data_IF_428680017551
#
_entry.id   IF_428680017551
#
_cell.length_a   1.000
_cell.length_b   1.000
_cell.length_c   1.000
_cell.angle_alpha   90.00
_cell.angle_beta   90.00
_cell.angle_gamma   90.00
#
_symmetry.space_group_name_H-M   'P 1'
#
loop_
_entity.id
_entity.type
_entity.pdbx_description
1 polymer ?
#
# COMPACT_ATOMS: atom_id res chain seq x y z
N UNK A 1 -75.84 2.72 48.88
CA UNK A 1 -76.54 4.03 48.99
C UNK A 1 -76.15 4.39 47.26
N UNK A 2 -77.26 5.13 46.49
CA UNK A 2 -76.88 5.92 45.37
C UNK A 2 -75.90 6.87 44.73
N UNK A 3 -75.56 7.04 43.88
CA UNK A 3 -75.42 7.82 42.67
C UNK A 3 -74.61 8.99 43.15
N UNK A 4 -73.73 10.01 42.63
CA UNK A 4 -73.91 10.59 41.17
C UNK A 4 -73.06 12.18 41.21
N UNK A 5 -72.48 12.71 40.57
CA UNK A 5 -72.05 13.82 39.63
C UNK A 5 -71.77 15.18 40.19
N UNK A 6 -71.01 15.78 39.26
CA UNK A 6 -71.40 17.33 39.25
C UNK A 6 -70.19 18.07 39.66
N UNK A 7 -69.26 19.07 39.14
CA UNK A 7 -69.76 20.21 38.21
C UNK A 7 -68.86 21.35 38.84
N UNK A 8 -67.63 21.62 38.25
CA UNK A 8 -67.52 23.19 37.66
C UNK A 8 -67.21 24.28 38.38
N UNK A 9 -66.69 25.14 38.81
CA UNK A 9 -66.29 26.56 38.24
C UNK A 9 -65.08 26.83 39.32
N UNK A 10 -64.35 27.69 38.91
CA UNK A 10 -63.86 29.43 38.16
C UNK A 10 -63.63 30.40 39.14
N UNK A 11 -62.20 30.51 39.50
CA UNK A 11 -61.88 32.12 38.89
C UNK A 11 -60.61 32.70 39.37
N UNK A 12 -59.76 33.11 38.16
CA UNK A 12 -58.59 34.98 38.35
C UNK A 12 -57.79 34.63 39.52
N UNK A 13 -56.55 34.72 39.57
CA UNK A 13 -55.95 35.92 38.02
C UNK A 13 -54.36 35.68 38.47
N UNK A 14 -52.96 36.20 37.93
CA UNK A 14 -52.76 37.20 36.97
C UNK A 14 -51.86 36.94 35.93
N UNK A 15 -52.27 37.72 34.65
CA UNK A 15 -51.36 37.85 33.07
C UNK A 15 -50.22 37.95 33.71
N UNK A 16 -49.04 37.26 32.56
CA UNK A 16 -48.18 38.21 31.96
C UNK A 16 -47.92 37.89 29.91
N UNK A 17 -48.18 38.62 29.55
CA UNK A 17 -48.17 38.80 28.29
C UNK A 17 -46.78 38.92 27.98
N UNK A 18 -46.05 38.07 26.24
CA UNK A 18 -45.50 37.94 25.55
C UNK A 18 -45.65 37.55 24.51
N UNK A 19 -45.52 38.59 23.61
CA UNK A 19 -46.05 38.53 21.77
C UNK A 19 -45.51 37.67 21.55
N UNK A 20 -46.31 36.98 20.52
CA UNK A 20 -45.74 36.12 19.47
C UNK A 20 -45.81 36.97 18.06
N UNK A 21 -44.56 37.06 17.64
CA UNK A 21 -44.54 37.18 16.12
C UNK A 21 -43.93 36.42 15.24
N UNK A 22 -45.28 36.29 14.12
CA UNK A 22 -45.30 35.24 13.26
C UNK A 22 -43.78 35.80 12.26
N UNK A 23 -42.75 35.50 11.56
CA UNK A 23 -42.22 35.74 10.46
C UNK A 23 -41.84 34.58 10.01
N UNK A 24 -42.11 34.04 8.89
CA UNK A 24 -42.20 33.29 7.69
C UNK A 24 -40.74 33.60 7.41
N UNK A 25 -39.68 32.65 7.48
CA UNK A 25 -38.51 32.38 6.98
C UNK A 25 -38.19 30.72 6.11
N UNK A 26 -38.70 31.36 4.41
CA UNK A 26 -38.45 30.36 3.77
C UNK A 26 -36.87 30.52 3.56
N UNK A 27 -36.22 29.00 4.41
CA UNK A 27 -34.64 28.59 3.99
C UNK A 27 -35.28 27.17 3.04
N UNK A 28 -34.92 27.12 1.50
CA UNK A 28 -34.77 25.24 1.31
C UNK A 28 -33.46 25.27 1.09
N UNK A 29 -32.99 24.26 2.36
CA UNK A 29 -31.84 23.57 2.27
C UNK A 29 -31.80 22.83 1.32
N UNK A 30 -31.03 22.77 0.37
CA UNK A 30 -30.37 21.55 -0.45
C UNK A 30 -30.41 20.55 0.30
N UNK A 31 -30.91 19.09 0.08
CA UNK A 31 -30.44 18.01 0.53
C UNK A 31 -29.14 17.55 0.36
N UNK A 32 -27.50 18.18 0.82
CA UNK A 32 -26.71 17.34 0.86
C UNK A 32 -26.34 16.22 1.06
N UNK A 33 -26.15 15.23 -0.05
CA UNK A 33 -25.08 14.09 0.61
C UNK A 33 -24.33 14.45 1.67
N UNK A 34 -24.11 12.95 2.12
CA UNK A 34 -23.00 13.00 3.29
C UNK A 34 -21.71 13.08 3.08
N UNK A 35 -21.39 14.89 3.14
CA UNK A 35 -20.05 14.87 3.33
C UNK A 35 -19.28 14.32 3.78
N UNK A 36 -18.36 13.06 3.11
CA UNK A 36 -17.79 12.55 4.45
C UNK A 36 -16.32 13.26 4.17
N UNK A 37 -16.22 13.58 5.12
CA UNK A 37 -14.63 14.63 5.81
C UNK A 37 -13.52 13.40 5.09
N UNK A 38 -13.04 13.69 3.81
CA UNK A 38 -12.00 12.88 3.43
C UNK A 38 -10.52 13.00 4.54
N UNK A 39 -10.59 13.94 5.14
CA UNK A 39 -9.49 14.32 6.13
C UNK A 39 -8.91 13.25 7.62
N UNK A 40 -10.68 12.72 7.51
CA UNK A 40 -10.63 11.64 8.17
C UNK A 40 -9.86 10.23 8.50
N UNK A 41 -10.01 9.75 6.88
CA UNK A 41 -9.25 8.77 6.47
C UNK A 41 -7.65 9.09 6.66
N UNK A 42 -6.79 10.22 6.85
CA UNK A 42 -5.55 10.02 7.44
C UNK A 42 -5.48 11.12 8.61
N UNK A 43 -5.84 10.60 9.74
CA UNK A 43 -5.71 11.51 10.94
C UNK A 43 -3.95 11.82 11.08
N UNK A 44 -3.80 13.55 11.71
CA UNK A 44 -2.24 13.58 12.28
C UNK A 44 -2.77 13.87 13.57
N UNK A 45 -1.24 12.94 14.18
CA UNK A 45 -1.04 13.31 15.88
C UNK A 45 0.17 14.04 15.42
N UNK A 46 -0.04 15.27 16.48
CA UNK A 46 1.47 15.83 16.65
C UNK A 46 1.75 15.46 18.60
N UNK A 47 3.21 15.59 17.84
CA UNK A 47 3.54 15.42 19.73
C UNK A 47 4.90 16.26 20.00
N UNK A 48 5.96 16.09 20.45
CA UNK A 48 7.21 17.01 20.86
C UNK A 48 7.62 17.86 19.56
N UNK A 49 8.71 16.74 19.39
CA UNK A 49 9.16 16.90 17.77
C UNK A 49 8.76 15.91 16.51
N UNK A 50 7.91 15.07 16.88
CA UNK A 50 7.35 14.25 16.15
C UNK A 50 5.52 14.42 15.45
N UNK A 51 5.30 14.01 13.96
CA UNK A 51 3.96 14.00 13.86
C UNK A 51 3.76 12.77 12.90
N UNK A 52 2.84 12.45 13.31
CA UNK A 52 2.26 10.97 13.03
C UNK A 52 1.04 11.34 11.87
N UNK A 53 1.44 10.53 10.46
CA UNK A 53 0.39 10.39 9.67
C UNK A 53 -0.48 9.10 9.76
N UNK A 54 -1.62 8.47 10.21
CA UNK A 54 -2.27 7.52 10.51
C UNK A 54 -3.32 7.24 9.47
N UNK A 55 -3.00 6.25 9.04
CA UNK A 55 -4.41 5.67 7.93
C UNK A 55 -5.21 5.43 8.59
N UNK A 56 -6.46 5.60 8.17
CA UNK A 56 -8.02 5.47 9.05
C UNK A 56 -8.82 4.96 8.24
N UNK A 57 -8.95 4.06 7.92
CA UNK A 57 -9.96 3.21 7.14
C UNK A 57 -9.70 1.26 7.60
N UNK A 58 -10.14 1.15 8.90
CA UNK A 58 -9.84 -0.04 9.35
C UNK A 58 -10.73 -0.76 8.80
N UNK A 59 -11.75 -0.08 8.37
CA UNK A 59 -12.96 -1.65 7.82
C UNK A 59 -12.40 -1.89 6.36
N UNK A 60 -11.47 -1.50 5.57
CA UNK A 60 -10.86 -1.22 4.49
C UNK A 60 -9.51 -2.02 4.63
N UNK A 61 -9.17 -1.67 5.87
CA UNK A 61 -7.68 -2.20 6.41
C UNK A 61 -6.76 -1.38 5.63
N UNK A 62 -7.32 -0.26 5.34
CA UNK A 62 -6.50 1.24 5.01
C UNK A 62 -5.75 1.11 3.41
N UNK A 63 -6.42 0.39 2.90
CA UNK A 63 -6.16 0.53 1.37
C UNK A 63 -6.10 1.97 0.85
N UNK A 64 -5.38 2.62 0.47
CA UNK A 64 -4.78 3.73 -0.24
C UNK A 64 -6.02 4.17 -1.46
N UNK A 65 -6.68 5.37 -1.25
CA UNK A 65 -7.53 6.32 -2.05
C UNK A 65 -6.60 7.32 -2.89
N UNK A 66 -7.06 7.69 -4.09
CA UNK A 66 -6.90 9.21 -4.08
C UNK A 66 -6.62 10.36 -2.93
N UNK A 67 -7.83 10.64 -2.33
CA UNK A 67 -8.04 11.36 -1.09
C UNK A 67 -6.84 10.94 -0.29
N UNK A 68 -6.46 10.07 0.04
CA UNK A 68 -5.60 10.12 0.69
C UNK A 68 -4.10 10.14 0.76
N UNK A 69 -4.12 9.39 -0.51
CA UNK A 69 -2.59 9.52 -1.16
C UNK A 69 -2.48 11.25 -1.42
N UNK A 70 -2.91 12.02 -2.00
CA UNK A 70 -2.89 13.14 -2.11
C UNK A 70 -2.95 14.10 -0.79
N UNK A 71 -3.59 13.93 0.54
CA UNK A 71 -3.21 14.32 1.91
C UNK A 71 -1.86 13.67 2.19
N UNK A 72 -1.80 12.99 1.94
CA UNK A 72 -0.29 12.21 2.61
C UNK A 72 1.04 13.28 2.03
N UNK A 73 0.63 13.64 0.71
CA UNK A 73 1.51 14.17 0.12
C UNK A 73 1.76 15.34 0.38
N UNK A 74 0.66 16.10 0.77
CA UNK A 74 0.48 17.67 1.62
C UNK A 74 0.84 17.53 2.50
N UNK A 75 0.78 16.48 3.48
CA UNK A 75 1.16 16.61 4.70
C UNK A 75 2.57 16.79 4.81
N UNK A 76 3.64 15.93 4.22
CA UNK A 76 4.91 15.66 3.95
C UNK A 76 5.79 16.25 3.55
N UNK A 77 5.08 17.17 2.64
CA UNK A 77 5.77 18.40 1.98
C UNK A 77 5.64 19.56 2.93
N UNK A 78 4.34 19.89 3.99
CA UNK A 78 4.23 20.58 4.71
C UNK A 78 5.47 20.44 5.81
N UNK A 79 5.58 19.64 6.01
CA UNK A 79 6.14 18.86 7.57
C UNK A 79 7.43 18.66 7.32
N UNK A 80 7.77 19.13 5.92
CA UNK A 80 9.59 18.93 5.81
C UNK A 80 9.80 20.31 5.77
N UNK A 81 8.97 21.51 5.36
CA UNK A 81 9.74 22.62 5.23
C UNK A 81 9.10 23.01 6.98
N UNK A 82 8.71 22.73 7.71
CA UNK A 82 8.45 22.87 9.30
C UNK A 82 9.31 22.89 10.25
N UNK A 83 10.32 23.73 10.59
CA UNK A 83 11.39 23.06 11.67
C UNK A 83 11.39 23.30 13.07
N UNK A 84 9.84 22.86 13.68
CA UNK A 84 9.23 22.46 14.67
C UNK A 84 9.14 20.87 14.47
N UNK A 85 9.23 20.56 13.13
CA UNK A 85 9.01 18.69 12.85
C UNK A 85 10.34 17.91 12.68
N UNK A 86 11.03 17.73 13.85
CA UNK A 86 12.10 16.17 13.61
C UNK A 86 12.09 15.98 12.90
N UNK A 87 11.23 14.79 13.12
CA UNK A 87 10.95 13.52 12.33
C UNK A 87 9.49 13.06 12.59
N UNK A 88 9.08 12.72 11.65
CA UNK A 88 7.85 11.99 10.66
C UNK A 88 7.72 10.30 11.03
N UNK A 89 6.33 10.01 11.26
CA UNK A 89 5.84 8.94 11.46
C UNK A 89 4.69 8.56 10.81
N UNK A 90 4.62 7.21 10.46
CA UNK A 90 3.51 6.31 9.56
C UNK A 90 2.77 5.32 10.10
N UNK A 91 1.94 5.39 10.12
CA UNK A 91 1.25 3.75 10.54
C UNK A 91 -0.67 3.45 10.49
N UNK A 92 -0.75 2.54 10.56
CA UNK A 92 -2.30 2.10 10.12
C UNK A 92 -2.58 2.33 11.72
N UNK A 93 -4.44 2.35 11.15
CA UNK A 93 -5.24 1.73 12.38
C UNK A 93 -6.18 0.83 12.07
N UNK A 94 -6.02 0.06 13.52
CA UNK A 94 -6.79 -1.31 13.47
C UNK A 94 -6.01 -2.53 13.01
N UNK A 95 -5.69 -2.76 12.34
CA UNK A 95 -5.33 -4.51 12.07
C UNK A 95 -4.53 -4.70 10.64
N UNK A 96 -3.97 -3.46 10.10
CA UNK A 96 -3.52 -3.03 9.34
C UNK A 96 -2.69 -1.95 9.34
N UNK A 97 -1.54 -2.25 8.19
CA UNK A 97 -0.84 -0.76 8.60
C UNK A 97 -1.30 -0.37 6.97
N UNK A 98 -1.43 -1.09 5.96
CA UNK A 98 -1.89 -0.77 4.59
C UNK A 98 -2.09 -1.95 3.77
N UNK A 99 -3.55 -1.90 3.24
CA UNK A 99 -3.33 -3.67 2.48
C UNK A 99 -2.86 -3.08 0.92
N UNK A 100 -2.64 -1.92 0.45
CA UNK A 100 -2.58 -1.62 -0.49
C UNK A 100 -3.60 -0.75 -1.55
N UNK A 101 -3.47 -0.25 -2.70
CA UNK A 101 -4.44 0.79 -3.41
C UNK A 101 -5.79 -0.16 -3.28
N UNK A 102 -6.84 0.98 -3.39
CA UNK A 102 -7.70 0.87 -3.31
C UNK A 102 -8.81 0.27 -4.60
N UNK A 103 -8.06 -0.64 -5.25
CA UNK A 103 -8.13 -1.78 -6.11
C UNK A 103 -10.00 -2.10 -6.53
N UNK A 104 -10.77 -1.92 -5.36
CA UNK A 104 -12.42 -2.16 -6.14
C UNK A 104 -12.21 -0.79 -6.15
N UNK A 105 -11.93 0.59 -5.68
CA UNK A 105 -12.70 1.98 -6.52
C UNK A 105 -12.11 2.07 -7.87
N UNK A 106 -10.76 1.72 -7.71
CA UNK A 106 -10.04 1.61 -9.24
C UNK A 106 -10.95 0.61 -10.18
N UNK A 107 -11.09 -0.17 -9.73
CA UNK A 107 -12.30 -1.25 -11.28
C UNK A 107 -13.66 -0.28 -11.49
N UNK A 108 -13.99 0.26 -10.50
CA UNK A 108 -15.43 0.93 -10.95
C UNK A 108 -15.31 2.16 -11.89
N UNK A 109 -14.31 2.87 -11.67
CA UNK A 109 -13.61 4.00 -12.31
C UNK A 109 -13.53 3.77 -13.64
N UNK A 110 -12.31 2.43 -13.98
CA UNK A 110 -12.04 2.44 -15.02
C UNK A 110 -13.30 1.54 -15.95
N UNK A 111 -14.67 1.15 -15.33
CA UNK A 111 -15.66 0.34 -16.17
C UNK A 111 -16.60 1.63 -16.45
N UNK A 112 -16.76 2.86 -15.68
CA UNK A 112 -17.11 3.70 -15.81
C UNK A 112 -16.56 4.99 -16.97
N UNK A 113 -15.26 4.08 -17.46
CA UNK A 113 -14.31 5.19 -18.19
C UNK A 113 -13.61 6.35 -17.85
N UNK A 114 -13.66 6.41 -16.65
CA UNK A 114 -12.84 7.28 -15.77
C UNK A 114 -11.28 7.46 -16.05
N UNK A 115 -10.68 6.65 -16.72
CA UNK A 115 -9.28 6.42 -17.16
C UNK A 115 -8.49 7.22 -16.13
N UNK A 116 -8.82 8.91 -16.55
CA UNK A 116 -7.99 9.84 -15.97
C UNK A 116 -7.65 9.98 -14.62
N UNK A 117 -8.87 10.00 -13.68
CA UNK A 117 -8.89 9.72 -12.53
C UNK A 117 -7.99 8.83 -12.00
N UNK A 118 -7.88 7.61 -12.43
CA UNK A 118 -6.97 6.36 -12.41
C UNK A 118 -5.27 7.02 -12.79
N UNK A 119 -4.79 7.29 -13.61
CA UNK A 119 -4.19 8.12 -14.10
C UNK A 119 -3.23 8.86 -12.79
N UNK A 120 -4.44 10.00 -12.78
CA UNK A 120 -3.76 10.85 -11.53
C UNK A 120 -3.57 10.34 -10.26
N UNK A 121 -4.21 9.33 -9.74
CA UNK A 121 -4.14 8.44 -8.39
C UNK A 121 -2.80 7.93 -8.63
N UNK A 122 -2.25 7.15 -9.50
CA UNK A 122 -0.70 6.58 -9.77
C UNK A 122 -0.38 7.56 -9.79
N UNK A 123 -0.03 8.80 -10.65
CA UNK A 123 0.75 10.07 -10.32
C UNK A 123 0.89 10.43 -9.13
N UNK A 124 -0.05 11.04 -8.60
CA UNK A 124 -0.04 11.35 -6.81
C UNK A 124 0.57 10.21 -5.97
N UNK A 125 0.31 9.23 -6.01
CA UNK A 125 0.98 8.22 -5.14
C UNK A 125 2.58 7.87 -5.50
N UNK A 126 2.88 7.79 -7.17
CA UNK A 126 4.65 7.90 -7.04
C UNK A 126 4.94 8.86 -6.64
N UNK A 127 4.36 10.38 -6.99
CA UNK A 127 5.18 12.04 -6.42
C UNK A 127 5.39 11.38 -4.87
N UNK A 128 4.41 10.96 -4.25
CA UNK A 128 4.25 10.76 -2.89
C UNK A 128 5.61 9.70 -2.33
N UNK A 129 5.14 8.40 -3.45
CA UNK A 129 6.33 7.64 -2.60
C UNK A 129 8.05 7.90 -3.10
N UNK A 130 8.02 8.66 -4.11
CA UNK A 130 9.69 9.52 -4.35
C UNK A 130 9.90 10.58 -3.11
N UNK A 131 9.15 11.46 -2.77
CA UNK A 131 8.89 12.50 -1.57
C UNK A 131 9.38 11.70 -0.59
N UNK A 132 8.74 10.77 -0.12
CA UNK A 132 9.15 9.45 1.20
C UNK A 132 10.39 8.91 1.03
N UNK A 133 10.71 8.46 -0.10
CA UNK A 133 12.09 8.16 -0.36
C UNK A 133 13.35 9.08 -0.17
N UNK A 134 12.82 10.05 -0.52
CA UNK A 134 14.20 11.62 -0.56
C UNK A 134 13.71 12.46 0.53
N UNK A 135 13.30 11.82 1.58
CA UNK A 135 12.20 13.08 2.72
C UNK A 135 13.87 13.52 3.25
N UNK A 136 13.50 14.89 3.41
CA UNK A 136 14.78 15.47 4.07
C UNK A 136 15.25 15.18 6.08
N UNK A 137 14.30 14.53 6.80
CA UNK A 137 14.05 14.29 8.10
C UNK A 137 13.73 12.72 8.14
N UNK A 138 14.13 12.31 9.09
CA UNK A 138 13.98 10.98 9.90
C UNK A 138 12.42 10.58 9.93
N UNK A 139 11.84 9.13 9.24
CA UNK A 139 10.51 8.75 8.20
C UNK A 139 11.01 7.32 9.38
N UNK A 140 9.52 7.25 10.09
CA UNK A 140 9.34 5.96 11.00
C UNK A 140 8.52 5.45 10.20
N UNK A 141 8.08 3.84 9.51
CA UNK A 141 7.31 3.29 9.40
C UNK A 141 6.72 2.46 10.51
N UNK A 142 5.86 2.40 11.26
CA UNK A 142 5.55 1.15 12.17
C UNK A 142 4.17 0.09 11.38
N UNK A 143 4.86 -0.53 10.51
CA UNK A 143 4.02 -2.28 9.95
C UNK A 143 3.53 -2.71 10.53
N UNK A 144 2.88 -3.11 11.56
CA UNK A 144 2.05 -3.30 12.12
C UNK A 144 0.68 -4.45 11.88
N UNK A 145 0.51 -5.58 11.09
CA UNK A 145 -0.28 -5.73 10.63
C UNK A 145 -0.29 -6.05 9.26
N UNK A 146 -1.36 -6.26 8.10
CA UNK A 146 -0.91 -6.48 6.87
C UNK A 146 -0.21 -5.25 5.89
N UNK A 147 0.78 -5.56 5.21
CA UNK A 147 1.28 -4.32 4.83
C UNK A 147 1.81 -5.24 3.18
N UNK A 148 0.68 -4.62 2.06
CA UNK A 148 0.39 -5.12 0.82
C UNK A 148 0.43 -4.24 -0.52
N UNK A 149 1.24 -4.43 -1.49
CA UNK A 149 1.10 -3.98 -2.46
C UNK A 149 2.01 -2.19 -2.54
N UNK A 150 1.04 -1.51 -2.73
CA UNK A 150 1.79 0.08 -2.31
C UNK A 150 1.80 0.53 -1.01
N UNK A 151 1.03 -0.64 0.13
CA UNK A 151 1.84 -0.15 1.60
C UNK A 151 3.54 -0.37 2.19
N UNK A 152 3.60 -1.51 1.16
CA UNK A 152 5.65 -1.44 1.14
C UNK A 152 6.07 0.06 0.57
N UNK A 153 5.19 0.30 -0.71
CA UNK A 153 5.87 1.71 -1.37
C UNK A 153 5.88 2.83 -0.59
N UNK A 154 5.25 2.94 0.49
CA UNK A 154 4.64 4.21 1.26
C UNK A 154 4.92 4.01 2.52
N UNK A 155 6.29 3.15 2.54
CA UNK A 155 6.58 2.76 3.98
C UNK A 155 7.91 2.42 3.56
N UNK A 156 8.30 1.46 2.73
CA UNK A 156 10.00 0.78 2.76
C UNK A 156 11.03 1.91 2.43
N UNK A 157 10.49 2.70 1.28
CA UNK A 157 12.15 3.83 0.86
C UNK A 157 12.00 5.05 2.27
N UNK A 158 11.62 4.43 3.38
CA UNK A 158 11.82 5.45 4.16
C UNK A 158 13.41 5.42 5.02
N UNK A 159 13.48 6.07 6.13
CA UNK A 159 14.72 5.31 6.91
C UNK A 159 15.09 4.37 7.89
N UNK A 160 13.60 4.70 9.04
CA UNK A 160 13.22 3.08 9.68
C UNK A 160 12.25 2.81 9.02
N UNK A 161 11.70 1.46 9.32
CA UNK A 161 10.99 0.59 9.24
C UNK A 161 10.71 -0.61 10.36
N UNK A 162 9.28 -0.48 10.94
CA UNK A 162 9.49 -1.57 12.10
C UNK A 162 8.38 -2.09 12.08
N UNK A 163 8.72 -3.52 12.01
CA UNK A 163 8.02 -4.67 11.81
C UNK A 163 7.60 -5.50 13.66
N UNK A 164 5.86 -6.32 13.56
CA UNK A 164 5.69 -6.69 14.73
C UNK A 164 5.48 -8.19 14.54
N UNK A 165 5.42 -8.98 14.85
CA UNK A 165 4.65 -10.27 15.68
C UNK A 165 3.51 -10.67 14.34
N UNK A 166 2.78 -9.33 14.21
CA UNK A 166 1.44 -9.25 13.48
C UNK A 166 1.79 -8.95 11.98
N UNK A 167 3.09 -8.45 11.84
CA UNK A 167 3.14 -7.94 9.96
C UNK A 167 3.38 -9.50 9.40
N UNK A 168 2.45 -8.51 8.32
CA UNK A 168 2.19 -9.51 7.29
C UNK A 168 2.63 -8.99 5.93
N UNK A 169 3.36 -8.92 4.95
CA UNK A 169 4.37 -8.47 4.00
C UNK A 169 3.64 -9.39 2.45
N UNK A 170 3.66 -8.99 1.58
CA UNK A 170 3.68 -9.40 0.19
C UNK A 170 3.20 -8.30 -0.45
N UNK A 171 3.99 -8.51 -2.26
CA UNK A 171 3.29 -8.17 -3.43
C UNK A 171 2.29 -9.11 -4.26
N UNK A 172 1.04 -9.48 -4.27
CA UNK A 172 0.07 -9.94 -4.28
C UNK A 172 -0.31 -9.43 -6.07
N UNK A 173 0.41 -8.49 -6.75
CA UNK A 173 -0.17 -7.59 -7.78
C UNK A 173 -0.43 -8.67 -9.48
N UNK A 174 0.64 -9.75 -9.57
CA UNK A 174 0.58 -10.83 -10.32
C UNK A 174 -0.86 -11.41 -10.52
N UNK A 175 -1.25 -11.95 -9.21
CA UNK A 175 -2.25 -12.31 -9.37
C UNK A 175 -3.82 -11.67 -9.09
N UNK A 176 -3.30 -10.26 -9.34
CA UNK A 176 -4.58 -9.15 -9.59
C UNK A 176 -4.42 -8.68 -11.30
N UNK A 177 -3.92 -9.71 -11.73
CA UNK A 177 -3.41 -8.90 -13.15
C UNK A 177 -2.74 -7.50 -13.43
N UNK A 178 -1.72 -7.50 -12.17
CA UNK A 178 -1.29 -6.24 -12.39
C UNK A 178 0.48 -6.31 -11.76
N UNK A 179 1.59 -5.34 -11.97
CA UNK A 179 2.69 -5.49 -11.48
C UNK A 179 3.14 -5.14 -10.24
N UNK A 180 4.06 -6.08 -9.59
CA UNK A 180 4.38 -4.98 -8.27
C UNK A 180 4.90 -3.69 -8.62
N UNK A 181 4.37 -2.46 -7.58
CA UNK A 181 4.24 -1.14 -8.49
C UNK A 181 4.86 -0.30 -6.82
N UNK A 182 5.00 1.02 -7.15
CA UNK A 182 5.22 1.93 -6.08
C UNK A 182 6.38 1.69 -5.59
N UNK A 183 7.60 1.77 -6.20
CA UNK A 183 9.07 1.42 -5.91
C UNK A 183 9.24 0.12 -5.55
N UNK A 184 8.38 -0.94 -5.80
CA UNK A 184 8.71 -2.35 -5.91
C UNK A 184 10.19 -3.20 -6.30
N UNK A 185 10.08 -2.67 -7.93
CA UNK A 185 10.68 -3.19 -8.43
C UNK A 185 12.52 -2.45 -7.92
N UNK A 186 12.40 -1.04 -7.01
CA UNK A 186 13.34 -0.81 -6.36
C UNK A 186 13.95 -1.46 -5.29
N UNK A 187 13.07 -1.76 -4.16
CA UNK A 187 13.21 -2.78 -2.96
C UNK A 187 13.48 -4.16 -2.90
N UNK A 188 12.73 -4.41 -3.77
CA UNK A 188 12.93 -6.05 -4.13
C UNK A 188 14.35 -6.59 -4.98
N UNK A 189 14.06 -5.84 -5.80
CA UNK A 189 15.59 -6.10 -6.56
C UNK A 189 17.05 -6.05 -5.96
N UNK A 190 17.06 -5.46 -4.71
CA UNK A 190 18.51 -5.59 -3.74
C UNK A 190 18.17 -6.01 -2.48
N UNK A 191 16.85 -7.35 -2.28
CA UNK A 191 17.30 -8.43 -1.98
C UNK A 191 17.88 -9.31 -2.32
N UNK A 192 18.79 -10.20 -1.39
CA UNK A 192 20.01 -11.24 -1.40
C UNK A 192 19.18 -12.48 -2.70
N UNK A 193 20.04 -12.61 -3.96
CA UNK A 193 19.92 -13.29 -4.85
C UNK A 193 19.02 -13.06 -5.75
N UNK A 194 18.02 -13.82 -5.97
CA UNK A 194 16.96 -13.98 -6.65
C UNK A 194 15.71 -13.74 -5.76
N UNK A 195 15.88 -13.28 -4.54
CA UNK A 195 14.40 -13.36 -3.46
C UNK A 195 14.05 -12.27 -4.07
N UNK A 196 14.30 -11.24 -4.28
CA UNK A 196 12.90 -10.30 -5.25
C UNK A 196 12.10 -10.68 -6.08
N UNK A 197 12.55 -11.33 -7.30
CA UNK A 197 12.52 -12.14 -8.39
C UNK A 197 11.06 -12.77 -7.92
N UNK A 198 11.75 -13.92 -6.65
CA UNK A 198 10.59 -15.29 -5.62
C UNK A 198 9.50 -14.12 -5.82
N UNK A 199 9.72 -13.37 -4.83
CA UNK A 199 8.34 -12.77 -3.98
C UNK A 199 7.73 -12.19 -4.74
N UNK A 200 8.20 -11.25 -5.53
CA UNK A 200 7.36 -10.59 -6.76
C UNK A 200 6.31 -11.06 -7.74
N UNK A 201 7.11 -12.26 -8.18
CA UNK A 201 6.30 -13.20 -9.03
C UNK A 201 5.49 -13.97 -8.53
N UNK A 202 5.49 -14.73 -7.45
CA UNK A 202 4.20 -15.51 -6.61
C UNK A 202 3.68 -14.87 -5.47
N UNK A 203 3.89 -13.51 -5.43
CA UNK A 203 3.13 -13.10 -4.20
C UNK A 203 3.30 -13.56 -2.73
N UNK A 204 4.21 -14.49 -2.42
CA UNK A 204 4.85 -15.02 -1.36
C UNK A 204 4.41 -13.96 -0.30
N UNK A 205 4.01 -14.65 1.28
CA UNK A 205 3.75 -13.68 1.96
C UNK A 205 5.51 -14.13 3.08
N UNK A 206 5.35 -12.58 3.40
CA UNK A 206 6.86 -12.62 4.59
C UNK A 206 6.21 -12.02 5.99
N UNK A 207 6.06 -12.58 7.25
CA UNK A 207 6.31 -12.25 8.27
C UNK A 207 7.52 -10.79 8.89
N UNK A 208 7.15 -10.81 9.82
CA UNK A 208 7.74 -9.72 10.10
C UNK A 208 9.28 -9.92 10.60
N UNK A 209 9.39 -11.46 11.14
CA UNK A 209 10.83 -12.30 11.29
C UNK A 209 11.71 -12.11 10.08
N UNK A 210 10.99 -12.84 8.99
CA UNK A 210 11.17 -12.81 7.71
C UNK A 210 11.81 -11.23 7.02
N UNK A 211 10.91 -10.58 6.75
CA UNK A 211 11.62 -8.86 6.62
C UNK A 211 12.89 -8.37 7.55
N UNK A 212 12.84 -9.02 8.41
CA UNK A 212 14.26 -8.29 9.25
C UNK A 212 15.45 -9.35 8.69
N UNK A 213 15.69 -10.59 8.40
CA UNK A 213 16.53 -11.62 7.94
C UNK A 213 16.55 -11.13 6.88
N UNK A 214 15.97 -10.32 5.84
CA UNK A 214 15.82 -10.18 4.17
C UNK A 214 16.43 -8.58 3.74
N UNK A 215 16.23 -7.87 5.15
CA UNK A 215 16.76 -6.55 5.09
C UNK A 215 15.40 -5.79 4.38
N UNK A 216 14.39 -6.30 4.77
CA UNK A 216 12.99 -5.61 4.15
C UNK A 216 12.57 -4.74 5.40
N UNK A 217 13.06 -5.41 6.26
CA UNK A 217 13.08 -4.17 7.80
C UNK A 217 14.28 -4.46 8.75
N UNK A 218 14.04 -3.18 9.74
CA UNK A 218 15.00 -2.65 10.08
C UNK A 218 14.77 -2.84 11.89
N UNK A 219 13.88 -2.89 12.48
CA UNK A 219 13.41 -3.33 13.64
C UNK A 219 12.12 -3.83 13.78
N UNK A 220 12.31 -4.69 14.78
CA UNK A 220 11.32 -5.61 15.15
C UNK A 220 11.01 -5.64 15.94
N UNK A 221 9.51 -5.45 16.82
CA UNK A 221 9.32 -5.70 18.18
C UNK A 221 8.17 -6.51 17.92
N UNK A 222 7.93 -7.07 19.87
CA UNK A 222 6.51 -7.26 20.03
C UNK A 222 5.35 -6.23 19.85
N UNK A 223 4.06 -6.50 19.51
CA UNK A 223 3.41 -5.94 19.15
C UNK A 223 2.43 -5.42 21.01
N UNK A 224 2.98 -6.05 21.32
CA UNK A 224 2.68 -6.09 23.17
C UNK A 224 3.34 -4.93 23.58
N UNK A 225 4.71 -4.36 22.93
CA UNK A 225 5.39 -3.08 23.45
C UNK A 225 5.29 -1.84 22.34
N UNK A 226 4.52 -2.29 21.35
CA UNK A 226 4.50 -1.23 20.56
C UNK A 226 3.98 0.30 20.83
N UNK A 227 3.00 0.06 22.37
CA UNK A 227 2.74 1.33 22.51
C UNK A 227 3.77 2.09 23.76
N UNK A 228 4.44 0.68 24.12
CA UNK A 228 6.10 2.58 24.63
C UNK A 228 7.39 2.77 23.59
N UNK A 229 6.91 1.55 22.90
CA UNK A 229 8.10 2.78 21.58
C UNK A 229 6.58 3.75 21.42
N UNK A 230 5.93 3.62 20.53
CA UNK A 230 4.81 4.92 20.55
C UNK A 230 5.23 6.13 21.17
N UNK A 231 5.35 5.78 22.47
CA UNK A 231 4.98 7.27 23.51
C UNK A 231 6.83 7.50 23.70
N UNK A 232 7.28 6.51 23.68
CA UNK A 232 8.71 6.94 23.59
C UNK A 232 9.39 7.86 22.70
N UNK A 233 9.06 7.89 21.30
CA UNK A 233 9.21 8.24 20.26
C UNK A 233 7.74 9.82 20.31
N UNK A 234 7.26 9.74 20.77
CA UNK A 234 6.31 10.89 20.88
C UNK A 234 6.61 12.22 22.00
N UNK A 235 7.37 11.49 22.79
CA UNK A 235 8.06 12.74 23.37
C UNK A 235 9.95 12.58 22.95
N UNK A 236 10.30 12.43 22.62
CA UNK A 236 11.71 12.52 21.95
C UNK A 236 11.44 14.37 21.40
N UNK A 237 12.67 14.64 22.14
CA UNK A 237 13.00 16.10 21.28
C UNK A 237 14.17 15.96 20.57
N UNK A 238 15.09 15.13 20.68
CA UNK A 238 16.08 14.63 19.37
C UNK A 238 15.65 14.11 18.57
N UNK A 239 16.05 14.81 17.35
CA UNK A 239 15.32 14.53 16.23
C UNK A 239 16.54 14.02 15.21
N UNK A 240 17.93 13.68 15.71
CA UNK A 240 19.44 12.60 15.23
C UNK A 240 18.78 11.31 14.82
N UNK A 241 18.87 11.07 13.46
CA UNK A 241 18.66 9.35 13.22
C UNK A 241 19.06 8.09 14.25
N UNK A 242 20.52 8.75 15.12
CA UNK A 242 20.99 7.92 16.05
C UNK A 242 20.31 7.57 17.36
N UNK A 243 19.70 8.71 17.38
CA UNK A 243 18.62 8.57 18.85
C UNK A 243 17.70 8.06 18.02
N UNK A 244 16.80 8.33 17.54
CA UNK A 244 15.77 7.48 17.21
C UNK A 244 15.97 5.85 17.02
N UNK A 245 17.22 5.61 16.22
CA UNK A 245 17.49 4.20 16.32
C UNK A 245 17.71 3.35 16.85
N UNK A 246 18.52 4.12 18.44
CA UNK A 246 18.95 3.44 19.47
C UNK A 246 17.48 3.46 20.31
N UNK A 247 16.31 4.24 20.16
CA UNK A 247 15.28 4.28 20.79
C UNK A 247 14.37 3.18 20.39
N UNK A 248 14.00 2.59 18.75
CA UNK A 248 13.80 1.91 18.44
C UNK A 248 14.72 0.49 18.84
N UNK A 249 15.93 0.59 18.73
CA UNK A 249 16.43 -0.91 19.42
C UNK A 249 15.85 -1.26 20.73
N UNK A 250 16.15 -0.08 21.73
CA UNK A 250 16.20 -0.06 23.07
C UNK A 250 14.75 -1.04 23.34
N UNK A 251 13.65 -1.21 22.67
CA UNK A 251 12.65 -2.06 22.88
C UNK A 251 12.20 -3.28 21.46
N UNK A 252 13.61 -3.12 21.06
CA UNK A 252 13.43 -4.40 19.76
C UNK A 252 13.84 -5.64 20.52
N UNK A 253 13.77 -6.82 19.39
CA UNK A 253 14.06 -8.06 19.76
C UNK A 253 14.79 -8.56 18.80
N UNK A 254 15.95 -9.25 19.17
CA UNK A 254 16.78 -9.97 18.57
C UNK A 254 15.81 -11.66 17.69
N UNK A 255 15.53 -11.25 16.73
CA UNK A 255 14.55 -12.33 15.62
C UNK A 255 15.34 -13.15 14.95
N UNK A 256 15.27 -14.74 14.96
CA UNK A 256 15.80 -15.43 13.54
C UNK A 256 14.57 -15.98 13.00
N UNK A 257 14.75 -16.33 11.88
CA UNK A 257 14.09 -16.74 10.82
C UNK A 257 14.02 -18.43 11.64
N UNK A 258 12.93 -19.14 11.34
CA UNK A 258 12.04 -20.21 12.09
C UNK A 258 13.17 -21.50 11.11
N UNK A 259 12.62 -22.74 11.19
CA UNK A 259 13.19 -23.55 10.05
C UNK A 259 12.19 -24.05 9.52
N UNK A 260 10.85 -23.09 9.15
CA UNK A 260 9.93 -23.51 7.94
C UNK A 260 10.06 -22.18 7.11
N UNK A 261 10.89 -21.19 7.70
CA UNK A 261 10.89 -20.11 6.87
C UNK A 261 11.77 -20.02 5.65
N UNK A 262 10.76 -19.50 4.62
CA UNK A 262 11.23 -19.24 3.07
C UNK A 262 12.66 -19.21 3.38
N UNK A 263 13.35 -17.96 4.01
CA UNK A 263 14.48 -17.86 3.89
C UNK A 263 15.78 -18.76 3.90
N UNK A 264 15.04 -20.40 4.30
CA UNK A 264 15.96 -21.74 4.12
C UNK A 264 16.13 -22.14 2.95
N UNK A 265 15.19 -21.74 2.08
CA UNK A 265 15.31 -22.30 0.48
C UNK A 265 15.50 -21.18 -0.46
N UNK A 266 16.83 -20.47 -0.19
CA UNK A 266 17.20 -19.47 -0.49
C UNK A 266 18.07 -20.60 -1.69
N UNK A 267 18.80 -21.31 -1.34
CA UNK A 267 19.32 -21.85 -2.45
C UNK A 267 18.81 -22.52 -4.06
N UNK A 268 17.45 -23.05 -3.32
CA UNK A 268 16.61 -23.14 -4.04
C UNK A 268 15.92 -22.35 -5.25
N UNK A 269 15.73 -21.08 -4.20
CA UNK A 269 15.17 -20.09 -4.82
C UNK A 269 15.97 -19.60 -6.03
N UNK A 270 17.69 -18.93 -5.63
CA UNK A 270 18.67 -18.37 -6.18
C UNK A 270 18.60 -19.35 -7.55
N UNK A 271 18.87 -21.06 -7.35
CA UNK A 271 18.63 -21.75 -8.70
C UNK A 271 17.54 -21.71 -9.25
N UNK A 272 16.48 -21.63 -8.92
CA UNK A 272 15.10 -21.12 -10.33
C UNK A 272 14.85 -19.81 -10.43
N UNK A 273 15.18 -19.05 -9.52
CA UNK A 273 14.95 -17.72 -10.22
C UNK A 273 15.71 -16.89 -10.95
N UNK A 274 16.89 -17.65 -10.76
CA UNK A 274 17.96 -16.95 -11.87
C UNK A 274 17.86 -17.19 -13.50
N UNK A 275 16.74 -18.14 -13.69
CA UNK A 275 16.58 -18.01 -15.48
C UNK A 275 15.83 -17.06 -16.02
N UNK A 276 16.17 -17.19 -16.83
CA UNK A 276 15.72 -15.30 -17.57
C UNK A 276 14.58 -15.40 -18.09
N UNK A 277 14.13 -15.94 -18.12
CA UNK A 277 12.15 -16.06 -18.58
C UNK A 277 11.52 -17.25 -17.48
N UNK A 278 10.03 -16.33 -17.76
CA UNK A 278 9.24 -17.22 -16.64
C UNK A 278 9.39 -18.58 -16.71
N UNK A 279 9.14 -18.92 -17.81
CA UNK A 279 9.10 -20.16 -18.75
C UNK A 279 9.95 -21.05 -18.40
N UNK A 280 10.97 -20.62 -18.11
CA UNK A 280 12.65 -21.39 -17.53
C UNK A 280 12.35 -21.48 -16.28
N UNK A 281 11.54 -20.62 -15.42
CA UNK A 281 11.56 -20.63 -13.69
C UNK A 281 10.81 -21.55 -13.59
N UNK A 282 9.72 -21.61 -14.29
CA UNK A 282 8.63 -22.58 -13.92
C UNK A 282 9.05 -23.95 -14.49
N UNK A 283 9.92 -24.23 -15.60
CA UNK A 283 10.34 -25.36 -15.95
C UNK A 283 11.95 -25.94 -14.57
N UNK A 284 12.16 -25.05 -14.44
CA UNK A 284 13.01 -25.24 -13.33
C UNK A 284 12.56 -25.76 -11.79
N UNK A 285 11.23 -24.98 -11.44
CA UNK A 285 10.64 -24.97 -10.45
C UNK A 285 9.87 -26.51 -10.47
N UNK A 286 9.63 -27.24 -11.68
CA UNK A 286 8.96 -28.94 -11.84
C UNK A 286 9.80 -29.91 -11.68
N UNK A 287 11.40 -29.16 -12.47
CA UNK A 287 12.30 -30.03 -12.45
C UNK A 287 12.50 -30.33 -10.61
N UNK A 288 12.68 -29.38 -9.64
CA UNK A 288 12.77 -29.44 -8.17
C UNK A 288 11.72 -30.26 -7.89
N UNK A 289 10.33 -29.96 -7.90
CA UNK A 289 9.54 -30.15 -7.30
C UNK A 289 9.39 -31.99 -7.74
N UNK A 290 9.50 -32.77 -8.62
CA UNK A 290 9.78 -33.70 -9.29
C UNK A 290 11.37 -34.51 -8.18
N UNK A 291 11.87 -33.80 -8.50
CA UNK A 291 13.25 -34.65 -7.98
C UNK A 291 13.38 -34.99 -6.52
N UNK A 292 12.77 -33.83 -5.73
CA UNK A 292 12.58 -33.64 -4.05
C UNK A 292 11.43 -34.06 -3.56
N UNK A 293 10.29 -34.66 -4.27
CA UNK A 293 9.02 -34.34 -3.50
C UNK A 293 8.82 -33.26 -3.01
N UNK A 294 9.21 -31.78 -2.74
CA UNK A 294 8.79 -31.15 -2.14
C UNK A 294 7.44 -30.49 -2.35
N UNK A 295 6.75 -30.20 -1.46
CA UNK A 295 5.10 -29.65 -1.52
C UNK A 295 5.56 -27.95 -1.60
N UNK A 296 6.56 -27.62 -1.25
CA UNK A 296 6.91 -26.24 -0.96
C UNK A 296 6.86 -25.81 -2.64
N UNK A 297 8.10 -26.05 -3.63
CA UNK A 297 7.87 -26.31 -5.22
C UNK A 297 6.95 -26.21 -5.41
N UNK A 298 5.46 -27.02 -5.12
CA UNK A 298 4.44 -27.32 -5.95
C UNK A 298 3.25 -26.36 -5.64
N UNK A 299 3.34 -25.74 -4.45
CA UNK A 299 2.77 -24.06 -3.59
C UNK A 299 3.28 -22.94 -5.14
N UNK A 300 4.46 -23.15 -4.76
CA UNK A 300 4.62 -22.19 -5.75
C UNK A 300 4.48 -22.12 -7.06
N UNK A 301 4.72 -23.18 -7.79
CA UNK A 301 4.16 -23.14 -8.93
C UNK A 301 2.68 -23.25 -8.89
N UNK A 302 1.68 -23.60 -8.33
CA UNK A 302 0.75 -23.22 -7.79
C UNK A 302 0.30 -21.73 -8.10
N UNK A 303 0.89 -20.90 -7.28
CA UNK A 303 0.78 -19.76 -7.33
C UNK A 303 1.11 -18.94 -8.27
N UNK A 304 1.99 -19.17 -9.45
CA UNK A 304 2.39 -18.37 -10.27
C UNK A 304 1.31 -19.18 -11.25
N UNK A 305 1.00 -20.11 -11.54
CA UNK A 305 -0.47 -20.62 -12.57
C UNK A 305 -1.38 -19.80 -12.55
N UNK A 306 -1.72 -19.43 -11.37
CA UNK A 306 -2.97 -19.19 -10.77
C UNK A 306 -2.97 -17.05 -11.41
N UNK A 307 -1.59 -16.77 -11.27
CA UNK A 307 -1.45 -15.35 -12.03
C UNK A 307 -1.26 -15.33 -13.16
N UNK A 308 -1.30 -13.69 -13.23
CA UNK A 308 -1.25 -13.33 -15.25
C UNK A 308 -0.18 -13.66 -15.84
N UNK A 309 -0.32 -14.05 -17.14
CA UNK A 309 1.00 -14.64 -17.51
C UNK A 309 1.77 -13.26 -17.87
N UNK A 310 0.96 -12.30 -18.40
CA UNK A 310 1.07 -10.81 -19.11
C UNK A 310 2.09 -10.62 -17.88
N UNK A 311 1.18 -10.21 -16.54
CA UNK A 311 1.73 -9.92 -15.32
C UNK A 311 3.31 -10.64 -14.56
N UNK A 312 3.25 -11.29 -14.68
CA UNK A 312 4.17 -12.21 -14.65
C UNK A 312 5.41 -12.50 -15.32
N UNK A 313 5.65 -11.95 -16.64
CA UNK A 313 6.51 -11.37 -17.73
C UNK A 313 6.80 -9.48 -17.35
N UNK A 314 5.93 -9.11 -17.76
CA UNK A 314 6.46 -8.06 -16.86
C UNK A 314 6.75 -7.35 -16.03
N UNK A 315 6.78 -8.43 -14.91
CA UNK A 315 6.87 -8.19 -13.33
C UNK A 315 8.16 -8.60 -13.17
N UNK A 316 8.77 -9.76 -13.84
CA UNK A 316 10.30 -10.78 -14.40
C UNK A 316 11.17 -9.34 -14.41
N UNK A 317 10.70 -8.71 -15.63
CA UNK A 317 11.66 -7.84 -16.50
C UNK A 317 11.56 -6.41 -15.61
N UNK A 318 10.81 -5.97 -14.64
CA UNK A 318 10.62 -4.96 -14.16
C UNK A 318 11.64 -4.97 -12.57
N UNK A 319 11.70 -6.23 -12.13
CA UNK A 319 12.39 -6.32 -10.98
C UNK A 319 13.74 -6.50 -11.12
N UNK A 320 14.39 -6.88 -12.48
CA UNK A 320 15.37 -7.46 -12.93
C UNK A 320 16.05 -5.85 -13.48
N UNK A 321 15.66 -4.97 -14.32
CA UNK A 321 16.05 -4.08 -14.38
C UNK A 321 15.75 -2.94 -13.37
N UNK A 322 15.38 -2.98 -12.30
CA UNK A 322 14.63 -2.36 -11.23
C UNK A 322 16.41 -2.48 -10.03
N UNK A 323 17.31 -3.70 -10.26
CA UNK A 323 18.48 -3.33 -9.61
C UNK A 323 19.36 -3.05 -10.19
N UNK A 324 19.71 -2.03 -11.43
CA UNK A 324 20.26 -1.55 -12.02
C UNK A 324 20.41 -0.02 -12.07
N UNK A 325 19.01 0.52 -11.42
CA UNK A 325 18.01 1.74 -11.51
C UNK A 325 17.95 2.54 -10.30
N UNK A 326 18.01 4.07 -10.20
CA UNK A 326 18.08 4.98 -8.82
C UNK A 326 16.03 4.44 -8.36
N UNK A 327 15.41 5.11 -7.75
CA UNK A 327 14.20 4.79 -7.05
C UNK A 327 13.41 5.99 -8.13
N UNK A 328 13.83 6.79 -8.65
CA UNK A 328 13.18 7.82 -9.51
C UNK A 328 13.30 7.23 -10.71
N UNK A 329 14.16 6.36 -11.00
CA UNK A 329 14.25 5.86 -12.62
C UNK A 329 13.42 4.53 -12.77
N UNK A 330 12.83 3.68 -11.49
CA UNK A 330 12.02 2.80 -11.30
C UNK A 330 10.47 3.46 -10.87
N UNK A 331 10.54 3.82 -10.39
CA UNK A 331 9.04 4.71 -10.14
C UNK A 331 8.43 5.45 -11.69
N UNK A 332 9.19 5.85 -11.97
CA UNK A 332 9.00 6.53 -13.94
C UNK A 332 8.84 5.07 -14.71
N UNK A 333 9.27 4.16 -14.72
CA UNK A 333 9.27 2.72 -15.26
C UNK A 333 7.88 2.50 -15.13
N UNK A 334 7.51 1.87 -13.03
CA UNK A 334 6.72 1.42 -13.07
C UNK A 334 5.39 2.43 -13.34
N UNK A 335 5.30 3.63 -13.68
CA UNK A 335 4.55 4.65 -13.58
C UNK A 335 3.85 4.08 -14.99
N UNK A 336 4.83 4.09 -16.22
CA UNK A 336 4.45 3.61 -17.28
C UNK A 336 3.58 2.25 -17.42
N UNK A 337 4.29 1.30 -17.03
CA UNK A 337 3.70 0.18 -16.65
C UNK A 337 2.12 0.23 -16.01
N UNK A 338 1.85 0.80 -14.74
CA UNK A 338 0.74 0.92 -14.13
C UNK A 338 0.13 1.87 -15.34
N UNK A 339 -0.20 2.55 -16.13
CA UNK A 339 -0.65 3.31 -16.97
C UNK A 339 -1.05 2.40 -18.35
N UNK A 340 -0.03 1.69 -18.77
CA UNK A 340 -0.16 0.45 -20.19
C UNK A 340 -1.22 -0.63 -19.22
N UNK A 341 -1.04 -0.78 -17.84
CA UNK A 341 -1.78 -1.48 -17.12
C UNK A 341 -3.73 -1.47 -17.36
N UNK A 342 -3.27 -0.35 -16.94
CA UNK A 342 -4.89 0.03 -16.74
C UNK A 342 -5.85 0.73 -17.73
N UNK A 343 -4.78 0.85 -18.90
CA UNK A 343 -5.26 1.72 -20.40
C UNK A 343 -5.94 0.25 -21.69
N UNK A 344 -6.29 -1.00 -20.88
CA UNK A 344 -7.10 -2.02 -21.45
C UNK A 344 -6.39 -2.12 -23.56
N UNK A 345 -5.32 -1.68 -23.61
CA UNK A 345 -4.35 -1.40 -25.04
C UNK A 345 -4.26 -2.86 -25.36
N UNK A 346 -3.12 -3.63 -24.25
CA UNK A 346 -2.90 -4.94 -24.32
C UNK A 346 -3.17 -5.86 -23.99
N UNK A 347 -4.35 -5.66 -22.10
CA UNK A 347 -4.69 -6.67 -21.99
C UNK A 347 -5.67 -6.48 -21.03
N UNK A 348 -6.86 -6.66 -21.02
CA UNK A 348 -7.79 -6.53 -19.92
C UNK A 348 -7.60 -7.25 -18.32
N UNK A 349 -6.40 -7.78 -18.03
CA UNK A 349 -6.29 -8.12 -17.04
C UNK A 349 -6.10 -7.73 -15.39
N UNK A 350 -5.85 -6.17 -15.51
CA UNK A 350 -5.80 -5.69 -13.89
C UNK A 350 -7.24 -5.30 -13.79
N UNK A 351 -8.30 -5.47 -14.56
CA UNK A 351 -9.85 -5.39 -14.02
C UNK A 351 -10.53 -6.75 -13.86
N UNK A 352 -9.72 -7.85 -14.63
CA UNK A 352 -10.46 -9.07 -14.66
C UNK A 352 -9.84 -9.55 -13.21
N UNK A 353 -8.45 -9.41 -13.20
CA UNK A 353 -8.04 -9.71 -11.49
C UNK A 353 -8.57 -9.79 -10.56
N UNK A 354 -9.46 -7.66 -10.70
CA UNK A 354 -9.79 -6.95 -9.60
C UNK A 354 -11.22 -7.92 -9.42
N UNK A 355 -11.56 -7.98 -10.07
CA UNK A 355 -13.15 -8.64 -10.53
C UNK A 355 -13.16 -10.09 -9.71
N UNK A 356 -12.51 -11.00 -10.32
CA UNK A 356 -12.40 -12.28 -9.85
C UNK A 356 -11.82 -11.94 -8.30
N UNK A 357 -11.49 -11.36 -7.80
CA UNK A 357 -10.49 -11.53 -6.42
C UNK A 357 -11.39 -10.87 -5.47
N UNK A 358 -11.63 -9.35 -5.69
CA UNK A 358 -12.45 -8.37 -4.92
C UNK A 358 -13.50 -8.02 -4.89
N UNK A 359 -14.43 -8.37 -5.76
CA UNK A 359 -15.49 -8.14 -6.46
C UNK A 359 -16.63 -9.27 -6.38
N UNK A 360 -16.63 -9.93 -7.28
CA UNK A 360 -17.32 -10.96 -7.49
C UNK A 360 -16.87 -12.38 -6.33
N UNK A 361 -15.44 -12.25 -6.40
CA UNK A 361 -14.59 -13.43 -5.26
C UNK A 361 -14.78 -14.57 -5.85
N UNK A 362 -14.83 -15.05 -7.37
CA UNK A 362 -14.88 -16.13 -7.99
C UNK A 362 -14.13 -17.03 -7.77
N UNK A 363 -12.57 -16.03 -7.69
CA UNK A 363 -11.52 -16.57 -7.19
C UNK A 363 -11.15 -17.38 -8.77
N UNK A 364 -11.44 -17.03 -10.05
CA UNK A 364 -11.91 -17.62 -11.66
C UNK A 364 -11.24 -16.52 -12.27
N UNK A 365 -10.20 -15.54 -12.52
CA UNK A 365 -10.11 -14.92 -13.43
C UNK A 365 -9.52 -15.50 -15.04
N UNK A 366 -9.95 -14.78 -15.73
CA UNK A 366 -10.22 -14.89 -17.36
C UNK A 366 -8.96 -14.49 -17.89
N UNK A 367 -7.70 -15.10 -17.80
CA UNK A 367 -6.49 -14.00 -18.40
C UNK A 367 -6.49 -13.98 -19.62
N UNK A 368 -6.13 -12.75 -20.32
CA UNK A 368 -6.19 -12.49 -21.73
C UNK A 368 -4.59 -11.56 -21.86
N UNK A 369 -3.85 -12.63 -22.55
CA UNK A 369 -3.67 -13.72 -22.94
C UNK A 369 -3.47 -14.52 -21.75
N UNK A 370 -4.30 -15.74 -22.25
CA UNK A 370 -4.43 -16.98 -20.96
C UNK A 370 -3.67 -18.21 -20.84
N UNK A 371 -2.09 -17.93 -21.79
CA UNK A 371 -0.93 -19.07 -20.86
C UNK A 371 0.39 -17.50 -21.63
N UNK A 372 1.62 -18.55 -21.00
CA UNK A 372 2.79 -17.79 -20.89
C UNK A 372 3.20 -17.70 -22.53
N UNK A 373 2.94 -18.93 -23.17
CA UNK A 373 3.10 -18.58 -24.58
C UNK A 373 2.60 -17.92 -25.73
N UNK A 374 1.10 -17.53 -25.22
CA UNK A 374 0.31 -16.49 -26.26
C UNK A 374 1.10 -15.02 -25.97
N UNK A 375 1.78 -14.87 -24.61
CA UNK A 375 2.67 -13.60 -24.10
C UNK A 375 3.72 -13.10 -25.29
N UNK A 376 3.21 -12.01 -26.26
CA UNK A 376 4.25 -11.93 -27.21
C UNK A 376 5.69 -10.91 -26.37
N UNK A 377 6.37 -10.71 -27.09
CA UNK A 377 7.32 -9.66 -26.61
C UNK A 377 6.73 -8.62 -26.65
N UNK A 378 5.97 -8.46 -27.95
CA UNK A 378 5.71 -6.63 -27.87
C UNK A 378 4.59 -6.23 -27.09
N UNK A 379 3.90 -7.20 -26.67
CA UNK A 379 2.83 -7.45 -25.27
C UNK A 379 3.28 -6.71 -24.28
N UNK A 380 4.68 -7.22 -23.57
CA UNK A 380 5.61 -6.78 -22.75
C UNK A 380 6.62 -5.60 -22.67
N UNK A 381 7.09 -5.54 -24.12
CA UNK A 381 7.54 -4.03 -24.44
C UNK A 381 6.40 -3.01 -24.50
N UNK A 382 5.16 -3.03 -24.60
CA UNK A 382 3.93 -1.54 -24.37
C UNK A 382 4.25 -1.37 -23.00
N UNK A 383 4.28 -2.04 -22.14
CA UNK A 383 4.38 -1.74 -20.69
C UNK A 383 5.59 -0.87 -20.29
N UNK A 384 6.96 -0.94 -21.19
CA UNK A 384 7.84 -0.16 -20.75
C UNK A 384 8.04 1.31 -21.73
N UNK A 385 7.51 0.92 -22.76
CA UNK A 385 7.41 1.99 -23.98
C UNK A 385 7.30 3.62 -23.69
N UNK A 386 7.75 4.67 -23.93
CA UNK A 386 7.66 5.89 -23.78
C UNK A 386 6.27 6.23 -23.52
N UNK A 387 5.94 7.19 -23.05
CA UNK A 387 4.26 7.57 -22.82
C UNK A 387 4.32 8.57 -23.99
N UNK A 388 3.23 8.03 -24.89
CA UNK A 388 3.19 9.42 -26.60
C UNK A 388 2.78 10.83 -26.13
N UNK A 389 2.78 11.74 -26.82
CA UNK A 389 2.29 13.21 -27.02
C UNK A 389 1.96 13.79 -26.18
N UNK A 390 0.68 13.47 -26.19
CA UNK A 390 -0.26 13.29 -24.71
C UNK A 390 -0.14 13.28 -23.57
N UNK A 391 0.26 12.07 -23.09
CA UNK A 391 0.68 11.48 -21.89
C UNK A 391 2.19 11.95 -20.93
N UNK A 392 1.96 12.81 -20.15
CA UNK A 392 3.19 13.30 -19.63
C UNK A 392 3.96 12.47 -18.96
N UNK A 393 5.15 12.23 -18.79
CA UNK A 393 6.02 11.23 -17.90
C UNK A 393 5.89 11.63 -16.58
N UNK A 394 6.35 10.65 -15.66
CA UNK A 394 6.02 11.11 -14.29
C UNK A 394 6.91 12.00 -14.28
N UNK A 395 6.96 13.59 -13.84
CA UNK A 395 8.18 13.99 -13.99
C UNK A 395 7.99 14.55 -12.35
N UNK A 396 9.38 13.92 -11.74
CA UNK A 396 10.28 13.89 -10.31
C UNK A 396 11.31 14.98 -9.80
N UNK A 397 11.20 15.90 -8.28
CA UNK A 397 12.21 16.60 -8.45
C UNK A 397 13.58 16.25 -7.76
N UNK A 398 14.63 15.45 -8.90
CA UNK A 398 15.39 14.60 -9.02
C UNK A 398 16.64 15.57 -8.68
N UNK A 399 16.44 16.68 -8.76
CA UNK A 399 17.94 17.89 -9.23
C UNK A 399 17.62 18.59 -7.28
N UNK A 400 16.64 18.10 -6.74
CA UNK A 400 16.96 18.67 -5.27
C UNK A 400 16.76 17.66 -4.25
N UNK A 401 16.85 16.51 -4.72
CA UNK A 401 16.75 15.54 -3.63
C UNK A 401 17.54 14.14 -3.71
N UNK A 402 17.84 13.60 -3.02
CA UNK A 402 18.87 12.38 -2.96
C UNK A 402 18.25 10.79 -2.33
N UNK A 403 17.90 9.89 -2.88
CA UNK A 403 17.19 9.05 -1.82
C UNK A 403 18.07 8.19 -1.09
N UNK A 404 17.59 7.74 -0.14
CA UNK A 404 17.76 7.20 1.27
C UNK A 404 18.38 6.11 0.83
N UNK A 405 19.50 5.66 0.65
CA UNK A 405 20.00 4.67 0.20
C UNK A 405 20.17 2.99 1.60
#
# INVERSE_FOLDING_TARGET
MQRVKGLVKARHSFQRLGFLSHQRCFSAHPNYAPNYDFQDEVLVEGRAKSRAAILNRPSALNALTAPMAARLKRLYESWEENPDIGFVLMKGSGRAFCSGVDAVTLYHLLNDGKVEECKRFFETLYKFVYVQGTYLKPHVAILDGTTMGCGGGISLPGMFRLVTDKTVFANPETQLGFHPDAGASFYLSRLPGYFGEYLALTGEKLNGVEMIACGLATHYCLNARLAWIEERLGNMTNDDPAAIESSLAQYGDLVYPDRSSVLRRIDTIDKCFSCDTVEEIIDSLENEAAGAYDDWCKTVLKNMKEASPLSLKVTLQSIREGRFQSLDQCLAREYRMSLAGISKRVSNDFSEGIRARLVDKDFAPKWDPPSLEDVSKDMVDCYFSSLGELEPELVLPTALREPYI
#
